data_IF_433596915050
#
_entry.id   IF_433596915050
#
_cell.length_a   1.000
_cell.length_b   1.000
_cell.length_c   1.000
_cell.angle_alpha   90.00
_cell.angle_beta   90.00
_cell.angle_gamma   90.00
#
_symmetry.space_group_name_H-M   'P 1'
#
loop_
_entity.id
_entity.type
_entity.pdbx_description
1 polymer ?
#
# COMPACT_ATOMS: atom_id res chain seq x y z
N UNK A 1 22.02 -6.57 -34.35
CA UNK A 1 23.13 -6.13 -33.06
C UNK A 1 22.80 -4.58 -32.66
N UNK A 2 21.90 -4.50 -31.63
CA UNK A 2 21.65 -3.42 -30.87
C UNK A 2 20.24 -3.53 -29.91
N UNK A 3 20.01 -4.54 -28.85
CA UNK A 3 19.03 -4.30 -27.65
C UNK A 3 19.00 -3.19 -27.15
N UNK A 4 18.18 -2.13 -27.44
CA UNK A 4 18.24 -1.30 -26.43
C UNK A 4 16.85 -1.29 -25.72
N UNK A 5 16.94 -2.18 -24.53
CA UNK A 5 16.50 -2.80 -23.66
C UNK A 5 16.11 -1.30 -22.72
N UNK A 6 14.95 -0.58 -23.03
CA UNK A 6 14.05 0.43 -22.11
C UNK A 6 13.79 -0.02 -20.70
N UNK A 7 14.50 -0.14 -19.95
CA UNK A 7 13.79 -1.23 -18.54
C UNK A 7 12.82 0.03 -17.65
N UNK A 8 11.59 -0.26 -18.03
CA UNK A 8 10.81 0.24 -17.11
C UNK A 8 10.85 -0.61 -15.53
N UNK A 9 11.25 -0.19 -14.40
CA UNK A 9 11.20 -0.42 -13.64
C UNK A 9 9.26 0.08 -12.65
N UNK A 10 9.02 -0.99 -12.90
CA UNK A 10 7.61 -1.07 -12.50
C UNK A 10 7.26 -1.91 -10.95
N UNK A 11 7.47 -0.66 -10.05
CA UNK A 11 7.11 -1.23 -8.79
C UNK A 11 5.72 -1.26 -8.66
N UNK A 12 4.77 -2.85 -8.51
CA UNK A 12 3.37 -2.27 -8.53
C UNK A 12 3.46 -1.68 -7.24
N UNK A 13 2.15 -0.51 -7.56
CA UNK A 13 1.87 0.60 -6.07
C UNK A 13 1.45 -0.33 -4.98
N UNK A 14 2.46 -0.46 -3.91
CA UNK A 14 2.16 -1.33 -2.87
C UNK A 14 0.82 -0.27 -2.38
N UNK A 15 -0.74 -0.25 -2.13
CA UNK A 15 -1.64 0.38 -1.50
C UNK A 15 -1.48 0.29 -0.07
N UNK A 16 -0.32 0.14 0.71
CA UNK A 16 0.21 0.84 2.27
C UNK A 16 -1.09 1.22 2.42
N UNK A 17 -1.27 1.16 3.37
CA UNK A 17 -2.55 2.10 4.11
C UNK A 17 -1.53 3.34 4.76
N UNK A 18 -1.21 4.27 3.92
CA UNK A 18 -0.59 5.52 4.34
C UNK A 18 -1.63 6.25 4.84
N UNK A 19 -1.95 6.12 6.00
CA UNK A 19 -2.41 7.03 6.92
C UNK A 19 -1.29 8.35 6.67
N UNK A 20 -2.01 9.29 5.58
CA UNK A 20 -2.23 10.63 5.16
C UNK A 20 -0.45 10.90 5.47
N UNK A 21 0.44 10.79 3.58
CA UNK A 21 1.67 11.22 3.61
C UNK A 21 1.95 12.74 4.49
N UNK A 22 2.87 12.17 5.62
CA UNK A 22 2.99 13.41 6.21
C UNK A 22 4.07 14.37 6.05
N UNK A 23 3.84 14.85 5.12
CA UNK A 23 4.75 15.80 5.04
C UNK A 23 6.02 15.60 5.53
N UNK A 24 7.07 15.39 4.92
CA UNK A 24 8.41 15.01 5.71
C UNK A 24 8.72 16.59 5.75
N UNK A 25 8.29 17.28 7.01
CA UNK A 25 9.46 18.40 7.32
C UNK A 25 10.27 18.03 8.03
N UNK A 26 11.84 18.17 7.68
CA UNK A 26 13.03 18.08 8.58
C UNK A 26 12.47 17.58 9.62
N UNK A 27 12.31 16.64 10.45
CA UNK A 27 12.55 16.73 11.71
C UNK A 27 13.77 16.44 12.79
N UNK A 28 13.80 16.32 13.62
CA UNK A 28 15.31 16.67 14.43
C UNK A 28 15.97 15.12 14.01
N UNK A 29 15.13 14.09 13.72
CA UNK A 29 15.99 12.53 13.56
C UNK A 29 15.65 12.13 11.74
N UNK A 30 15.38 12.85 11.25
CA UNK A 30 15.00 12.77 9.74
C UNK A 30 16.70 12.45 8.99
N UNK A 31 17.82 12.25 9.88
CA UNK A 31 18.89 12.19 9.09
C UNK A 31 19.15 11.12 9.55
N UNK A 32 18.70 10.08 10.17
CA UNK A 32 19.14 9.08 10.84
C UNK A 32 18.03 7.88 9.63
N UNK A 33 18.67 6.65 9.39
CA UNK A 33 18.59 5.98 8.03
C UNK A 33 18.59 4.71 8.26
N UNK A 34 19.03 4.57 9.45
CA UNK A 34 19.11 2.95 10.42
C UNK A 34 20.28 3.08 11.00
N UNK A 35 20.67 1.98 11.97
CA UNK A 35 21.55 1.71 13.44
C UNK A 35 22.62 1.50 12.75
N UNK A 36 23.28 1.80 11.56
CA UNK A 36 24.81 1.64 11.32
C UNK A 36 25.37 0.63 11.84
N UNK A 37 25.17 -0.35 11.76
CA UNK A 37 25.39 -1.85 12.20
C UNK A 37 26.03 -2.67 10.81
N UNK A 38 27.31 -3.31 10.98
CA UNK A 38 27.76 -4.29 10.21
C UNK A 38 27.59 -5.51 10.23
N UNK A 39 27.66 -6.47 9.66
CA UNK A 39 26.50 -7.66 9.53
C UNK A 39 27.51 -8.97 11.31
N UNK A 40 28.17 -8.74 11.72
CA UNK A 40 28.37 -8.89 12.58
C UNK A 40 27.96 -8.01 13.72
N UNK A 41 26.78 -7.77 13.96
CA UNK A 41 25.81 -6.78 14.50
C UNK A 41 26.96 -5.69 15.89
N UNK A 42 28.44 -5.21 15.13
CA UNK A 42 28.97 -4.19 15.96
C UNK A 42 28.49 -3.04 15.07
N UNK A 43 28.56 -1.75 16.19
CA UNK A 43 28.33 -0.71 15.20
C UNK A 43 29.84 0.07 14.74
N UNK A 44 29.78 0.61 13.31
CA UNK A 44 30.48 1.09 11.96
C UNK A 44 31.50 2.27 13.25
N UNK A 45 32.50 2.13 12.97
CA UNK A 45 33.46 3.60 13.47
C UNK A 45 33.69 4.19 12.85
N UNK A 46 33.14 5.55 13.09
CA UNK A 46 33.19 6.85 12.70
C UNK A 46 32.08 7.15 12.31
N UNK A 47 30.80 6.68 12.50
CA UNK A 47 29.55 6.84 12.55
C UNK A 47 28.73 6.22 10.95
N UNK A 48 27.99 5.95 10.99
CA UNK A 48 27.17 5.92 9.96
C UNK A 48 25.48 5.42 9.96
N UNK A 49 24.91 5.92 8.23
CA UNK A 49 23.42 6.31 8.53
C UNK A 49 23.02 7.07 9.38
N UNK A 50 23.30 7.83 9.69
CA UNK A 50 23.31 9.29 10.44
C UNK A 50 22.92 8.98 12.06
N UNK A 51 23.36 7.70 12.58
CA UNK A 51 23.86 7.74 13.78
C UNK A 51 25.52 7.68 14.29
N UNK A 52 25.75 7.95 15.51
CA UNK A 52 27.14 8.57 15.55
C UNK A 52 27.35 8.04 17.03
N UNK A 53 28.55 7.82 17.60
CA UNK A 53 28.76 6.66 18.53
C UNK A 53 27.69 5.92 19.55
N UNK A 54 27.44 5.95 20.75
CA UNK A 54 26.30 5.04 21.68
C UNK A 54 26.82 3.52 21.00
N UNK A 55 28.19 3.41 21.33
CA UNK A 55 28.30 1.68 20.61
C UNK A 55 27.59 0.61 21.29
N UNK A 56 27.65 0.60 22.82
CA UNK A 56 27.05 -0.28 23.63
C UNK A 56 25.43 -0.41 23.14
N UNK A 57 24.78 0.59 23.06
CA UNK A 57 23.25 0.18 22.66
C UNK A 57 22.76 0.47 21.57
N UNK A 58 23.85 0.68 20.42
CA UNK A 58 23.65 0.15 18.99
C UNK A 58 23.86 -1.37 18.63
N UNK A 59 24.60 -1.57 19.54
CA UNK A 59 25.16 -3.37 19.65
C UNK A 59 23.80 -4.15 19.95
N UNK A 60 23.09 -3.41 21.34
CA UNK A 60 22.01 -4.05 22.46
C UNK A 60 21.23 -3.99 21.32
N UNK A 61 20.54 -2.94 20.55
CA UNK A 61 19.48 -2.96 19.66
C UNK A 61 19.47 -4.01 18.14
N UNK A 62 20.95 -3.51 17.65
CA UNK A 62 21.13 -4.61 16.73
C UNK A 62 20.89 -6.12 17.27
N UNK A 63 21.13 -6.78 18.15
CA UNK A 63 20.74 -7.70 18.72
C UNK A 63 18.99 -8.22 18.52
N UNK A 64 18.56 -6.96 19.14
CA UNK A 64 17.22 -7.15 19.45
C UNK A 64 16.55 -6.78 17.84
N UNK A 65 16.70 -6.26 16.32
CA UNK A 65 17.03 -6.32 15.17
C UNK A 65 16.97 -7.32 14.82
N UNK A 66 17.66 -8.45 15.03
CA UNK A 66 18.04 -9.77 14.92
C UNK A 66 17.18 -10.68 15.39
N UNK A 67 16.77 -10.65 16.64
CA UNK A 67 15.59 -11.26 17.51
C UNK A 67 14.37 -10.68 17.01
N UNK A 68 13.78 -9.53 16.35
CA UNK A 68 12.33 -9.01 15.87
C UNK A 68 12.53 -10.26 14.50
N UNK A 69 13.74 -10.04 13.37
CA UNK A 69 13.82 -10.93 12.38
C UNK A 69 13.63 -12.37 12.56
N UNK A 70 14.21 -12.78 13.19
CA UNK A 70 13.78 -14.00 13.50
C UNK A 70 12.84 -14.36 14.27
N UNK A 71 11.55 -13.89 14.27
CA UNK A 71 10.36 -13.58 15.29
C UNK A 71 10.33 -14.60 16.82
N UNK A 72 11.54 -14.79 17.08
CA UNK A 72 11.66 -15.04 19.02
C UNK A 72 11.31 -14.14 20.00
N UNK A 73 11.06 -13.00 19.35
CA UNK A 73 10.72 -12.41 20.65
C UNK A 73 8.57 -11.55 20.54
N UNK A 74 8.48 -12.52 21.00
CA UNK A 74 6.65 -11.69 20.98
C UNK A 74 6.63 -11.48 22.85
N UNK A 75 5.72 -10.65 22.77
CA UNK A 75 5.49 -9.72 23.75
C UNK A 75 6.37 -9.18 24.98
N UNK A 76 7.64 -9.33 24.54
CA UNK A 76 8.70 -8.14 25.50
C UNK A 76 8.60 -6.76 25.06
N UNK A 77 8.64 -5.87 26.73
CA UNK A 77 8.99 -4.97 26.47
C UNK A 77 10.46 -4.41 26.66
N UNK A 78 11.13 -3.28 26.54
CA UNK A 78 12.37 -2.56 25.82
C UNK A 78 11.94 -1.24 26.73
N UNK A 79 13.04 -0.88 27.53
CA UNK A 79 13.22 0.29 28.34
C UNK A 79 14.95 1.16 27.77
N UNK A 80 14.60 1.51 27.02
CA UNK A 80 15.84 3.02 27.13
C UNK A 80 16.05 3.77 27.76
N UNK A 81 16.92 3.83 29.37
CA UNK A 81 17.30 4.39 29.81
C UNK A 81 18.16 5.32 30.11
N UNK A 82 18.44 6.04 30.76
CA UNK A 82 19.78 7.46 30.48
C UNK A 82 19.28 9.19 30.78
N UNK A 83 20.31 10.27 30.61
CA UNK A 83 20.37 11.42 30.44
C UNK A 83 19.45 11.81 29.58
N UNK A 84 18.91 13.13 30.15
CA UNK A 84 18.44 13.86 28.62
C UNK A 84 19.40 13.57 27.49
N UNK A 85 19.31 13.90 26.43
CA UNK A 85 19.94 14.47 25.46
C UNK A 85 20.63 13.16 24.67
N UNK A 86 20.66 11.87 25.05
CA UNK A 86 21.58 10.70 25.00
C UNK A 86 21.03 9.65 23.85
N UNK A 87 19.97 10.34 22.63
CA UNK A 87 20.02 9.92 21.31
C UNK A 87 18.70 8.48 21.90
N UNK A 88 17.74 8.31 23.04
CA UNK A 88 17.42 7.55 22.72
C UNK A 88 15.92 7.25 21.96
N UNK A 89 15.48 8.69 21.46
CA UNK A 89 14.59 8.51 20.38
C UNK A 89 15.20 8.22 18.98
N UNK A 90 16.57 8.76 19.10
CA UNK A 90 17.31 8.38 17.74
C UNK A 90 17.46 6.78 17.80
N UNK A 91 17.75 6.42 18.64
CA UNK A 91 18.09 4.83 18.39
C UNK A 91 16.96 4.23 17.93
N UNK A 92 15.38 4.47 18.71
CA UNK A 92 14.33 3.89 18.59
C UNK A 92 13.98 4.31 16.94
N UNK A 93 14.18 5.52 16.38
CA UNK A 93 13.78 5.61 15.35
C UNK A 93 15.11 4.90 14.15
N UNK A 94 16.10 4.84 14.87
CA UNK A 94 16.76 3.91 13.88
C UNK A 94 16.94 2.45 13.93
N UNK A 95 16.05 1.67 14.70
CA UNK A 95 15.59 0.40 14.45
C UNK A 95 14.55 0.86 13.56
N UNK A 96 13.71 1.39 13.91
CA UNK A 96 12.42 1.73 13.01
C UNK A 96 12.85 1.84 11.10
N UNK A 97 13.62 2.38 10.73
CA UNK A 97 14.04 2.85 9.63
C UNK A 97 15.00 1.48 9.40
N UNK A 98 15.53 0.35 9.87
CA UNK A 98 16.43 -0.75 10.12
C UNK A 98 15.43 -2.09 9.57
N UNK A 99 14.42 -1.80 10.24
CA UNK A 99 13.06 -2.87 10.37
C UNK A 99 12.47 -2.49 8.75
N UNK A 100 12.43 -1.13 7.89
CA UNK A 100 11.80 -1.27 7.12
C UNK A 100 10.85 -0.74 6.79
N UNK A 101 10.06 0.00 5.71
CA UNK A 101 8.60 0.39 5.64
C UNK A 101 7.40 -0.93 5.83
N UNK A 102 7.83 -1.91 5.38
CA UNK A 102 7.02 -3.16 5.11
C UNK A 102 7.01 -3.82 6.92
N UNK A 103 7.65 -2.80 8.10
CA UNK A 103 7.27 -3.41 9.43
C UNK A 103 6.38 -2.03 10.08
N UNK A 104 5.39 -2.50 10.55
CA UNK A 104 4.22 -1.10 11.26
C UNK A 104 5.26 -0.78 12.42
N UNK A 105 5.62 0.29 12.74
CA UNK A 105 5.92 0.96 13.72
C UNK A 105 5.33 2.39 14.57
N UNK A 106 4.75 1.86 15.53
CA UNK A 106 3.70 3.06 15.87
C UNK A 106 4.91 4.04 17.20
N UNK A 107 4.66 5.11 16.51
CA UNK A 107 5.17 6.34 18.12
C UNK A 107 4.09 6.60 18.57
N UNK A 108 4.07 6.70 20.16
CA UNK A 108 2.77 7.20 20.91
C UNK A 108 3.34 7.86 22.24
N UNK A 109 3.11 9.27 22.44
CA UNK A 109 2.95 9.84 23.17
C UNK A 109 2.45 9.69 24.44
N UNK A 110 2.73 9.33 25.95
CA UNK A 110 1.98 9.05 26.82
C UNK A 110 0.81 10.06 27.14
N UNK A 111 0.89 11.52 26.72
CA UNK A 111 -0.10 12.03 27.06
C UNK A 111 -1.17 12.02 25.74
N UNK A 112 -1.19 11.45 25.19
CA UNK A 112 -1.78 11.34 23.38
C UNK A 112 -3.09 9.83 24.67
N UNK A 113 -2.26 8.65 24.88
CA UNK A 113 -3.34 7.90 25.95
C UNK A 113 -4.23 8.85 26.83
N UNK A 114 -3.92 10.42 27.60
CA UNK A 114 -5.01 10.19 28.03
C UNK A 114 -6.11 11.50 27.40
N UNK A 115 -7.21 10.91 27.01
CA UNK A 115 -8.22 11.25 26.33
C UNK A 115 -9.51 11.45 27.02
N UNK A 116 -10.41 12.46 26.65
CA UNK A 116 -11.90 12.51 26.93
C UNK A 116 -12.45 11.58 25.93
N UNK A 117 -12.36 11.42 24.91
CA UNK A 117 -13.32 10.60 24.26
C UNK A 117 -13.53 9.38 24.12
N UNK A 118 -11.65 8.34 24.41
CA UNK A 118 -11.57 7.25 24.91
C UNK A 118 -11.28 6.69 25.97
N UNK A 119 -10.97 5.64 26.73
CA UNK A 119 -10.76 4.91 27.76
C UNK A 119 -9.11 5.09 27.61
N UNK A 120 -8.65 4.54 28.36
CA UNK A 120 -7.10 4.87 28.61
C UNK A 120 -6.82 3.36 27.91
N UNK A 121 -7.52 2.30 28.70
CA UNK A 121 -7.18 1.19 28.22
C UNK A 121 -7.43 0.54 26.72
N UNK A 122 -8.13 1.48 26.02
CA UNK A 122 -8.56 1.47 24.55
C UNK A 122 -7.63 1.88 23.85
N UNK A 123 -7.15 3.42 24.36
CA UNK A 123 -6.18 3.91 23.60
C UNK A 123 -5.08 2.70 23.58
N UNK A 124 -4.44 2.22 24.52
CA UNK A 124 -3.46 1.23 24.68
C UNK A 124 -3.64 0.12 24.12
N UNK A 125 -5.35 -0.56 23.24
CA UNK A 125 -5.24 -1.53 22.68
C UNK A 125 -5.62 -1.23 21.25
N UNK A 126 -5.84 0.37 20.87
CA UNK A 126 -5.87 0.50 19.48
C UNK A 126 -3.89 0.38 19.28
N UNK A 127 -3.07 1.03 20.15
CA UNK A 127 -1.92 1.31 20.27
C UNK A 127 -1.70 0.10 19.88
N UNK A 128 -1.26 -0.94 20.56
CA UNK A 128 -0.94 -2.73 20.31
C UNK A 128 -1.97 -2.97 18.60
N UNK A 129 -2.84 -3.20 18.38
CA UNK A 129 -3.81 -3.09 17.32
C UNK A 129 -2.62 -2.42 15.87
N UNK A 130 -2.46 -1.47 15.97
CA UNK A 130 -1.67 -0.46 15.23
C UNK A 130 -0.42 -1.24 14.88
N UNK A 131 0.13 -1.53 15.38
CA UNK A 131 1.75 -2.35 15.60
C UNK A 131 1.66 -3.41 15.39
N UNK A 132 0.35 -4.20 15.05
CA UNK A 132 0.84 -5.49 14.60
C UNK A 132 0.43 -5.52 12.54
N UNK A 133 0.98 -6.01 12.06
CA UNK A 133 0.78 -5.94 11.15
C UNK A 133 0.32 -7.42 10.34
N UNK A 134 -0.61 -7.09 9.81
CA UNK A 134 -1.12 -9.01 8.51
C UNK A 134 -0.84 -8.50 6.93
N UNK A 135 0.07 -9.49 6.70
CA UNK A 135 0.17 -9.28 5.05
C UNK A 135 -0.54 -10.01 4.28
N UNK A 136 -1.40 -9.70 3.97
CA UNK A 136 -2.10 -10.39 2.92
C UNK A 136 -1.96 -10.52 1.22
N UNK A 137 -1.24 -11.61 0.82
CA UNK A 137 -1.04 -11.64 -0.64
C UNK A 137 -2.00 -11.96 -1.32
N UNK A 138 -2.57 -11.38 -2.20
CA UNK A 138 -3.94 -11.90 -3.34
C UNK A 138 -3.63 -12.12 -4.51
N UNK A 139 -3.88 -12.80 -5.71
CA UNK A 139 -3.35 -13.19 -6.81
C UNK A 139 -4.18 -12.74 -7.47
N UNK A 140 -4.55 -11.44 -8.57
CA UNK A 140 -5.42 -10.76 -9.32
C UNK A 140 -5.27 -11.08 -10.62
N UNK A 141 -5.75 -11.55 -11.70
CA UNK A 141 -5.61 -11.13 -13.35
C UNK A 141 -5.99 -9.98 -13.90
N UNK A 142 -4.75 -9.23 -14.26
CA UNK A 142 -5.17 -7.94 -14.66
C UNK A 142 -5.67 -8.29 -16.55
N UNK A 143 -6.16 -7.30 -17.01
CA UNK A 143 -6.25 -7.34 -18.73
C UNK A 143 -5.52 -6.01 -18.73
N UNK A 144 -4.47 -5.67 -19.45
CA UNK A 144 -3.82 -4.15 -19.62
C UNK A 144 -3.61 -4.38 -21.53
N UNK A 145 -3.99 -3.35 -21.79
CA UNK A 145 -4.29 -2.96 -23.38
C UNK A 145 -4.38 -1.47 -23.78
N UNK A 146 -4.19 -1.32 -24.89
CA UNK A 146 -4.26 0.31 -25.84
C UNK A 146 -5.73 -0.31 -25.82
N UNK A 147 -7.10 0.55 -25.69
CA UNK A 147 -8.45 0.65 -26.20
C UNK A 147 -8.42 1.02 -27.74
N UNK A 148 -8.38 0.25 -28.44
CA UNK A 148 -8.77 0.82 -29.74
C UNK A 148 -10.32 1.17 -30.71
N UNK A 149 -11.16 0.76 -30.03
CA UNK A 149 -12.64 0.42 -30.13
C UNK A 149 -13.60 0.43 -28.81
N UNK A 150 -14.40 1.19 -28.85
CA UNK A 150 -15.41 1.17 -27.80
C UNK A 150 -16.76 0.79 -28.72
N UNK A 151 -17.72 0.01 -29.41
CA UNK A 151 -19.08 -0.15 -29.20
C UNK A 151 -19.76 -0.26 -28.37
N UNK A 152 -21.20 0.30 -28.02
CA UNK A 152 -22.01 -0.14 -26.91
C UNK A 152 -23.28 0.34 -27.83
N UNK A 153 -23.47 -1.40 -27.60
CA UNK A 153 -25.31 -1.48 -28.58
C UNK A 153 -26.13 -0.83 -27.12
N UNK A 154 -26.60 -0.09 -27.28
CA UNK A 154 -27.95 0.12 -26.27
C UNK A 154 -29.21 -0.25 -27.19
N UNK A 155 -29.99 -1.41 -26.48
CA UNK A 155 -30.76 -1.99 -27.09
C UNK A 155 -32.43 -1.15 -26.59
N UNK A 156 -32.39 -0.20 -27.40
CA UNK A 156 -33.90 0.73 -26.89
C UNK A 156 -34.85 -0.65 -27.22
N UNK A 157 -35.99 -1.26 -26.52
CA UNK A 157 -36.61 -1.82 -26.21
C UNK A 157 -37.71 -1.00 -26.40
N UNK A 158 -37.71 -0.33 -27.91
CA UNK A 158 -38.65 0.36 -28.52
C UNK A 158 -40.17 -0.36 -28.71
N UNK A 159 -41.12 -0.10 -27.11
CA UNK A 159 -42.48 -0.56 -27.58
C UNK A 159 -43.12 -0.12 -28.52
N UNK A 160 -43.07 -1.21 -29.52
CA UNK A 160 -44.00 -0.99 -30.37
C UNK A 160 -43.85 -2.22 -31.39
N UNK A 161 -44.96 -3.41 -31.16
CA UNK A 161 -46.33 -3.21 -31.30
C UNK A 161 -46.92 -4.38 -30.79
N UNK A 162 -48.42 -3.85 -31.09
CA UNK A 162 -49.85 -5.18 -30.45
C UNK A 162 -49.66 -6.33 -29.74
N UNK A 163 -50.71 -5.72 -28.62
CA UNK A 163 -51.44 -6.90 -27.86
C UNK A 163 -51.45 -8.13 -27.40
N UNK A 164 -51.57 -8.37 -26.57
CA UNK A 164 -51.75 -10.14 -26.28
C UNK A 164 -51.14 -9.91 -24.75
N UNK A 165 -51.77 -9.77 -23.31
CA UNK A 165 -51.06 -9.98 -22.06
C UNK A 165 -50.49 -11.25 -22.00
N UNK A 166 -49.99 -10.96 -20.69
CA UNK A 166 -49.97 -11.83 -19.58
C UNK A 166 -48.26 -11.67 -18.74
N UNK A 167 -48.31 -11.69 -18.00
CA UNK A 167 -47.19 -11.99 -16.55
C UNK A 167 -45.90 -10.97 -16.12
N UNK A 168 -46.17 -10.87 -15.24
CA UNK A 168 -44.82 -10.22 -14.15
C UNK A 168 -43.92 -8.87 -14.67
N UNK A 169 -44.45 -7.63 -13.60
CA UNK A 169 -43.14 -7.15 -13.71
C UNK A 169 -42.15 -7.48 -13.00
N UNK A 170 -41.48 -7.12 -13.92
CA UNK A 170 -39.75 -7.08 -14.26
C UNK A 170 -39.57 -5.94 -14.61
N UNK A 171 -38.83 -5.04 -13.94
CA UNK A 171 -38.46 -3.68 -13.77
C UNK A 171 -37.65 -3.24 -15.12
N UNK A 172 -38.70 -2.62 -16.27
CA UNK A 172 -37.78 -2.43 -17.48
C UNK A 172 -36.43 -2.51 -16.74
N UNK A 173 -35.36 -2.93 -17.29
CA UNK A 173 -33.78 -2.36 -17.25
C UNK A 173 -33.29 -2.67 -19.49
N UNK A 174 -33.02 -1.57 -19.53
CA UNK A 174 -31.73 -1.45 -20.60
C UNK A 174 -30.83 -2.38 -20.18
N UNK A 175 -30.69 -3.60 -21.57
CA UNK A 175 -30.00 -4.55 -21.68
C UNK A 175 -28.99 -3.67 -22.54
N UNK A 176 -28.29 -2.99 -22.54
CA UNK A 176 -26.79 -2.17 -22.72
C UNK A 176 -25.60 -4.06 -23.05
N UNK A 177 -25.29 -3.96 -23.91
CA UNK A 177 -24.16 -4.48 -24.62
C UNK A 177 -23.24 -3.58 -25.20
N UNK A 178 -21.96 -4.19 -25.04
CA UNK A 178 -20.75 -3.35 -25.77
C UNK A 178 -19.88 -4.56 -25.98
N UNK A 179 -18.72 -4.00 -26.96
CA UNK A 179 -17.54 -4.72 -27.80
C UNK A 179 -16.78 -3.44 -27.37
N UNK A 180 -15.55 -4.37 -26.59
CA UNK A 180 -14.13 -4.00 -26.71
C UNK A 180 -12.92 -4.02 -27.06
N UNK A 181 -12.21 -3.84 -28.14
CA UNK A 181 -11.04 -4.29 -28.36
C UNK A 181 -9.81 -3.53 -28.01
N UNK A 182 -9.18 -4.17 -27.44
CA UNK A 182 -8.18 -4.19 -27.00
C UNK A 182 -6.69 -4.86 -27.68
N UNK A 183 -5.59 -3.76 -27.87
CA UNK A 183 -4.35 -4.52 -28.59
C UNK A 183 -2.91 -3.91 -27.61
N UNK A 184 -2.39 -4.94 -27.74
CA UNK A 184 -0.70 -4.90 -27.09
C UNK A 184 -0.29 -5.33 -28.43
N UNK A 185 1.01 -4.91 -28.29
CA UNK A 185 2.04 -5.05 -28.89
C UNK A 185 2.39 -6.08 -29.91
N UNK A 186 1.49 -7.65 -29.08
CA UNK A 186 1.69 -8.78 -30.02
C UNK A 186 0.33 -9.32 -29.56
N UNK A 187 -0.48 -8.84 -28.83
CA UNK A 187 -2.27 -9.44 -29.68
C UNK A 187 -3.30 -8.40 -29.81
N UNK A 188 -3.80 -8.70 -30.54
CA UNK A 188 -5.24 -7.90 -30.44
C UNK A 188 -6.51 -8.60 -30.10
N UNK A 189 -7.23 -8.36 -29.32
CA UNK A 189 -8.10 -8.97 -28.26
C UNK A 189 -9.67 -8.11 -28.44
N UNK A 190 -10.97 -9.14 -28.78
CA UNK A 190 -11.89 -8.55 -28.66
C UNK A 190 -13.00 -9.38 -27.34
N UNK A 191 -13.25 -8.44 -26.42
CA UNK A 191 -13.94 -8.44 -25.45
C UNK A 191 -15.33 -8.01 -25.58
N UNK A 192 -16.58 -8.93 -25.31
CA UNK A 192 -17.86 -8.60 -25.26
C UNK A 192 -18.18 -8.05 -23.72
N UNK A 193 -18.40 -6.93 -23.67
CA UNK A 193 -18.81 -6.53 -22.08
C UNK A 193 -20.46 -6.05 -21.97
N UNK A 194 -20.23 -6.43 -20.50
CA UNK A 194 -21.67 -6.65 -20.01
C UNK A 194 -21.99 -5.12 -19.41
N UNK A 195 -23.19 -4.76 -19.08
CA UNK A 195 -24.10 -3.49 -18.18
C UNK A 195 -23.07 -2.98 -17.31
N UNK A 196 -22.48 -3.65 -16.32
CA UNK A 196 -21.64 -2.82 -15.36
C UNK A 196 -20.16 -2.49 -15.97
N UNK A 197 -19.64 -3.26 -16.97
CA UNK A 197 -18.23 -2.37 -17.31
C UNK A 197 -18.82 -1.04 -18.22
N UNK A 198 -19.77 -1.36 -18.93
CA UNK A 198 -20.17 -0.35 -19.98
C UNK A 198 -20.45 0.85 -18.93
N UNK A 199 -20.96 0.90 -17.74
CA UNK A 199 -21.17 2.08 -17.05
C UNK A 199 -19.67 2.33 -16.43
N UNK A 200 -18.90 1.47 -15.60
CA UNK A 200 -17.28 2.03 -15.25
C UNK A 200 -17.07 2.79 -16.27
N UNK A 201 -16.54 2.44 -17.89
CA UNK A 201 -16.08 2.81 -19.02
C UNK A 201 -16.81 4.48 -19.42
N UNK A 202 -18.09 4.13 -19.06
CA UNK A 202 -18.66 5.52 -19.12
C UNK A 202 -18.10 6.26 -18.07
N UNK A 203 -18.37 5.90 -16.90
CA UNK A 203 -17.44 6.81 -15.44
C UNK A 203 -16.38 7.17 -15.58
N UNK A 204 -15.42 6.47 -16.30
CA UNK A 204 -14.08 6.53 -16.16
C UNK A 204 -13.64 7.60 -17.50
N UNK A 205 -14.48 8.07 -18.40
CA UNK A 205 -14.60 8.50 -19.71
C UNK A 205 -13.38 7.89 -20.34
N UNK A 206 -13.16 6.56 -20.47
CA UNK A 206 -12.66 5.85 -21.39
C UNK A 206 -12.84 6.19 -22.96
N UNK A 207 -11.82 6.37 -24.11
CA UNK A 207 -11.66 6.98 -25.07
C UNK A 207 -10.65 5.72 -26.24
N UNK A 208 -11.11 5.75 -27.16
CA UNK A 208 -10.15 5.21 -27.85
C UNK A 208 -8.73 5.90 -28.24
N UNK A 209 -8.07 5.16 -28.19
CA UNK A 209 -6.39 5.54 -28.26
C UNK A 209 -5.70 5.93 -26.62
N UNK A 210 -6.80 5.39 -25.65
CA UNK A 210 -6.30 5.11 -24.18
C UNK A 210 -6.03 4.01 -23.89
N UNK A 211 -4.64 4.01 -22.97
CA UNK A 211 -4.16 2.82 -22.17
C UNK A 211 -5.24 2.67 -20.89
N UNK A 212 -5.57 1.32 -20.89
CA UNK A 212 -6.57 1.33 -19.55
C UNK A 212 -6.30 -0.21 -18.96
N UNK A 213 -6.46 -0.22 -18.06
CA UNK A 213 -6.27 -1.17 -17.03
C UNK A 213 -7.88 -2.15 -16.15
N UNK A 214 -7.91 -3.39 -16.80
CA UNK A 214 -8.95 -4.00 -16.33
C UNK A 214 -8.81 -4.95 -15.63
N UNK A 215 -9.35 -4.87 -14.28
CA UNK A 215 -9.54 -5.66 -12.63
C UNK A 215 -11.08 -6.48 -13.04
#
# INVERSE_FOLDING_TARGET
MSSGGIKLSNDPGTTTVRELTRLERIGAHSHIRGLGLDDGLEPRKGGSQGMVGQPAARRAVGILYRMIREGKIGGRAILLAGKPGTGKTAIAMGLAQELGEDTPFTTISGSEVFSLEMSKTEALTQAFRRSIGVRILEETEVIEGEVVEIQIDTAVTAAEKSGGASGSSSKGGFEKTGRLTLCTTEMETVYDLGTKMIEALTKEKVTAGGVSFFF
#
